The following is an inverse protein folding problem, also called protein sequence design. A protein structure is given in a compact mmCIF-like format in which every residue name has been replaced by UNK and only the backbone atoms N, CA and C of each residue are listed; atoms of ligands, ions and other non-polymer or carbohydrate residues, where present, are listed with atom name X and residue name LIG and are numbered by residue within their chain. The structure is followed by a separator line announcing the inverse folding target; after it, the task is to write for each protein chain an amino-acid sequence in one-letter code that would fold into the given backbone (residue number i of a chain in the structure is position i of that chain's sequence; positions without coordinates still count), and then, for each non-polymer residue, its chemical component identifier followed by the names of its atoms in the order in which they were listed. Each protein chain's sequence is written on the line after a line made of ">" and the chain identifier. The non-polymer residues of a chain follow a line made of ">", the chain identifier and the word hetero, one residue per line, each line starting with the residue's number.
data_IF_272286189235
#
_entry.id   IF_272286189235
#
_cell.length_a   1.000
_cell.length_b   1.000
_cell.length_c   1.000
_cell.angle_alpha   90.00
_cell.angle_beta   90.00
_cell.angle_gamma   90.00
#
_symmetry.space_group_name_H-M   'P 1'
#
loop_
_entity.id
_entity.type
_entity.pdbx_description
1 polymer ?
#
# COMPACT_ATOMS: atom_id res chain seq x y z
N UNK A 1 7.12 22.17 16.56
CA UNK A 1 8.28 21.30 17.22
C UNK A 1 8.70 20.27 17.43
N UNK A 2 7.41 19.27 16.63
CA UNK A 2 7.64 17.88 16.93
C UNK A 2 7.95 17.09 15.69
N UNK A 3 8.24 17.68 14.27
CA UNK A 3 8.86 17.83 13.16
C UNK A 3 9.70 16.35 13.45
N UNK A 4 11.22 16.81 14.81
CA UNK A 4 12.28 15.80 14.76
C UNK A 4 11.82 14.38 15.25
N UNK A 5 10.74 14.67 16.11
CA UNK A 5 10.03 13.52 17.19
C UNK A 5 9.36 12.61 15.61
N UNK A 6 8.97 13.45 14.97
CA UNK A 6 7.69 12.66 14.07
C UNK A 6 9.06 11.80 12.78
N UNK A 7 10.02 12.37 13.07
CA UNK A 7 11.33 12.03 11.65
C UNK A 7 11.62 10.74 12.11
N UNK A 8 12.22 10.73 13.43
CA UNK A 8 12.63 9.97 14.19
C UNK A 8 12.14 8.44 14.79
N UNK A 9 10.48 8.98 15.00
CA UNK A 9 9.60 7.98 14.95
C UNK A 9 9.48 7.05 13.62
N UNK A 10 9.70 7.74 12.49
CA UNK A 10 9.72 7.34 10.86
C UNK A 10 10.68 6.12 10.88
N UNK A 11 12.00 6.80 11.24
CA UNK A 11 12.94 5.85 10.73
C UNK A 11 13.18 4.66 11.93
N UNK A 12 12.41 4.59 13.11
CA UNK A 12 13.15 3.48 13.76
C UNK A 12 11.95 2.70 13.83
N UNK A 13 10.52 2.81 13.02
CA UNK A 13 9.39 2.20 12.97
C UNK A 13 10.00 0.91 12.38
N UNK A 14 10.60 0.78 11.09
CA UNK A 14 11.23 -0.19 10.40
C UNK A 14 12.18 -0.79 10.92
N UNK A 15 12.67 -0.42 11.67
CA UNK A 15 14.04 -1.30 12.31
C UNK A 15 13.39 -2.01 13.68
N UNK A 16 12.42 -1.51 14.55
CA UNK A 16 11.76 -2.00 15.22
C UNK A 16 10.64 -3.23 15.12
N UNK A 17 10.64 -3.38 13.61
CA UNK A 17 9.70 -4.34 12.51
C UNK A 17 10.53 -5.22 12.33
N UNK A 18 11.88 -4.71 11.76
CA UNK A 18 13.22 -5.66 11.84
C UNK A 18 13.37 -6.48 12.74
N UNK A 19 12.97 -6.34 13.97
CA UNK A 19 13.95 -6.50 15.30
C UNK A 19 13.24 -8.09 15.69
N UNK A 20 11.53 -7.53 15.51
CA UNK A 20 10.37 -8.00 15.96
C UNK A 20 10.38 -9.30 14.55
N UNK A 21 10.77 -10.19 13.43
CA UNK A 21 10.47 -10.87 12.79
C UNK A 21 10.99 -11.67 12.86
N UNK A 22 12.12 -12.33 13.89
CA UNK A 22 12.73 -13.18 15.21
C UNK A 22 12.14 -13.46 15.92
N UNK A 23 11.49 -12.77 16.50
CA UNK A 23 11.06 -12.28 18.14
C UNK A 23 9.68 -12.19 18.54
N UNK A 24 9.09 -11.37 19.53
CA UNK A 24 8.06 -11.64 20.15
C UNK A 24 7.08 -10.52 19.42
N UNK A 25 6.41 -11.06 19.27
CA UNK A 25 5.11 -10.24 18.38
C UNK A 25 4.86 -8.83 18.90
N UNK A 26 4.99 -8.51 20.45
CA UNK A 26 5.19 -7.15 20.93
C UNK A 26 6.01 -6.11 20.16
N UNK A 27 6.81 -6.56 19.64
CA UNK A 27 8.54 -5.59 19.17
C UNK A 27 7.53 -5.06 18.00
N UNK A 28 6.62 -6.09 16.40
CA UNK A 28 6.04 -6.08 15.62
C UNK A 28 5.00 -5.00 15.69
N UNK A 29 4.22 -4.57 17.17
CA UNK A 29 3.07 -4.08 17.57
C UNK A 29 3.93 -2.88 17.56
N UNK A 30 4.77 -2.86 18.23
CA UNK A 30 5.27 -1.53 18.74
C UNK A 30 6.07 -0.67 17.44
N UNK A 31 6.28 -1.41 16.56
CA UNK A 31 6.80 -1.01 15.44
C UNK A 31 5.82 -0.18 14.33
N UNK A 32 4.15 -1.19 14.42
CA UNK A 32 3.18 -0.14 14.08
C UNK A 32 3.26 0.84 14.41
N UNK A 33 3.07 0.51 16.12
CA UNK A 33 2.71 1.92 16.96
C UNK A 33 3.51 2.78 16.53
N UNK A 34 4.86 2.98 16.07
CA UNK A 34 6.06 3.97 16.25
C UNK A 34 5.22 4.97 14.88
N UNK A 35 5.26 4.31 14.32
CA UNK A 35 4.86 4.51 12.38
C UNK A 35 3.43 5.13 12.38
N UNK A 36 2.42 4.70 13.10
CA UNK A 36 1.06 5.01 13.26
C UNK A 36 1.15 6.39 13.92
N UNK A 37 2.14 6.48 15.22
CA UNK A 37 2.37 8.09 15.82
C UNK A 37 3.26 8.97 15.23
N UNK A 38 3.89 8.59 14.39
CA UNK A 38 5.08 9.13 13.35
C UNK A 38 3.87 9.83 12.04
N UNK A 39 3.05 9.10 11.72
CA UNK A 39 2.02 9.55 10.47
C UNK A 39 1.21 10.59 11.30
N UNK A 40 0.58 10.64 12.58
CA UNK A 40 -0.01 11.37 12.96
C UNK A 40 0.65 12.33 13.39
N UNK A 41 1.37 12.63 14.14
CA UNK A 41 2.42 14.01 14.84
C UNK A 41 2.62 14.61 13.23
N UNK A 42 3.09 14.00 12.24
CA UNK A 42 3.51 14.66 11.10
C UNK A 42 2.59 15.35 10.20
N UNK A 43 0.91 14.56 10.20
CA UNK A 43 0.33 15.03 9.56
C UNK A 43 -0.56 16.62 10.68
N UNK A 44 -0.43 16.29 11.82
CA UNK A 44 -1.02 17.33 12.33
C UNK A 44 -0.13 18.28 12.81
N UNK A 45 1.07 18.55 12.33
CA UNK A 45 2.08 19.69 12.40
C UNK A 45 2.10 20.51 10.91
N UNK A 46 2.07 19.23 10.18
CA UNK A 46 2.79 20.14 8.75
C UNK A 46 1.66 19.39 7.46
N UNK A 47 0.62 18.68 7.87
CA UNK A 47 -0.52 17.86 6.90
C UNK A 47 -0.14 17.23 5.99
N UNK A 48 -0.16 17.04 4.78
CA UNK A 48 0.42 16.41 3.75
C UNK A 48 1.91 16.00 3.24
N UNK A 49 2.49 16.94 3.52
CA UNK A 49 3.94 17.45 3.43
C UNK A 49 4.62 16.68 4.32
N UNK A 50 4.15 16.98 5.77
CA UNK A 50 4.83 16.12 6.68
C UNK A 50 4.66 14.57 6.95
N UNK A 51 3.63 14.36 6.30
CA UNK A 51 3.29 12.85 5.73
C UNK A 51 4.43 12.40 4.77
N UNK A 52 3.78 12.97 3.87
CA UNK A 52 5.03 12.65 2.31
C UNK A 52 6.48 12.42 2.85
N UNK A 53 7.11 13.43 3.99
CA UNK A 53 8.79 13.67 4.37
C UNK A 53 8.51 12.02 5.70
N UNK A 54 7.66 11.70 6.11
CA UNK A 54 7.78 11.00 7.30
C UNK A 54 7.73 9.39 6.61
N UNK A 55 6.58 9.23 5.65
CA UNK A 55 6.96 8.51 4.51
C UNK A 55 8.40 7.84 3.76
N UNK A 56 8.70 8.70 3.22
CA UNK A 56 9.70 8.78 2.59
C UNK A 56 11.25 8.45 3.40
N UNK A 57 11.27 9.14 5.01
CA UNK A 57 12.11 8.76 5.92
C UNK A 57 11.90 7.12 6.15
N UNK A 58 10.36 6.60 6.39
CA UNK A 58 10.60 5.38 7.11
C UNK A 58 10.89 4.59 5.90
N UNK A 59 10.63 5.05 4.26
CA UNK A 59 10.79 3.66 2.62
C UNK A 59 12.19 3.51 3.09
N UNK A 60 13.05 4.84 3.41
CA UNK A 60 14.31 4.81 3.04
C UNK A 60 15.18 4.38 4.30
N UNK A 61 14.68 4.22 5.31
CA UNK A 61 15.36 3.51 6.49
C UNK A 61 14.73 2.27 6.28
N UNK A 62 13.68 1.15 5.74
CA UNK A 62 13.44 -0.04 5.21
C UNK A 62 14.59 -0.32 4.53
N UNK A 63 14.64 0.27 3.20
CA UNK A 63 15.34 0.48 1.94
C UNK A 63 17.28 -0.13 2.42
N UNK A 64 17.62 0.74 3.18
CA UNK A 64 18.68 0.51 3.82
C UNK A 64 18.60 -0.61 4.51
N UNK A 65 17.75 -1.51 5.39
CA UNK A 65 17.62 -2.65 6.21
C UNK A 65 17.80 -3.58 5.18
N UNK A 66 16.68 -3.89 4.14
CA UNK A 66 17.30 -3.94 2.99
C UNK A 66 18.44 -4.82 2.38
N UNK A 67 18.82 -4.07 2.13
CA UNK A 67 20.26 -3.49 1.76
C UNK A 67 21.48 -3.73 1.95
N UNK A 68 21.77 -4.05 3.29
CA UNK A 68 22.41 -4.44 4.58
C UNK A 68 21.68 -5.96 4.43
N UNK A 69 20.62 -6.69 4.55
CA UNK A 69 19.99 -8.04 4.23
C UNK A 69 20.64 -8.72 2.82
N UNK A 70 20.46 -7.59 2.17
CA UNK A 70 20.93 -8.34 0.81
C UNK A 70 22.37 -8.40 0.68
N UNK A 71 23.35 -7.50 1.53
CA UNK A 71 24.67 -7.66 1.36
C UNK A 71 25.02 -8.81 2.31
N UNK A 72 24.65 -9.19 3.32
CA UNK A 72 24.89 -10.21 3.82
C UNK A 72 24.25 -11.50 3.50
N UNK A 73 23.44 -11.94 2.93
CA UNK A 73 22.89 -12.73 2.28
C UNK A 73 23.74 -13.88 1.17
N UNK A 74 24.21 -15.05 1.14
CA UNK A 74 24.96 -15.20 0.04
C UNK A 74 24.38 -15.90 -0.98
N UNK A 75 24.40 -15.77 -2.07
CA UNK A 75 23.88 -15.91 -3.43
C UNK A 75 23.35 -17.19 -3.51
N UNK A 76 23.62 -17.96 -2.63
CA UNK A 76 23.86 -19.48 -2.77
C UNK A 76 22.57 -20.28 -2.07
N UNK A 77 22.35 -19.04 -0.88
CA UNK A 77 21.14 -19.82 0.23
C UNK A 77 19.48 -20.00 0.02
N UNK A 78 18.92 -19.40 -1.08
CA UNK A 78 17.74 -19.69 -1.80
C UNK A 78 17.41 -20.99 -1.37
N UNK A 79 16.57 -21.04 -0.45
CA UNK A 79 16.11 -22.70 -0.23
C UNK A 79 15.95 -24.00 -1.15
N UNK A 80 16.74 -24.39 -1.06
CA UNK A 80 17.27 -25.34 -1.92
C UNK A 80 15.20 -26.37 -1.99
N UNK A 81 14.96 -26.46 -0.67
CA UNK A 81 14.14 -27.23 -0.27
C UNK A 81 12.32 -26.36 -0.16
N UNK A 82 12.10 -25.06 -1.21
CA UNK A 82 10.79 -24.23 -1.44
C UNK A 82 10.95 -24.46 -3.08
N UNK A 83 11.62 -25.01 -3.94
CA UNK A 83 10.59 -25.24 -5.02
C UNK A 83 9.04 -26.13 -4.97
N UNK A 84 7.84 -25.24 -5.10
CA UNK A 84 6.73 -25.96 -4.93
C UNK A 84 6.87 -27.13 -6.23
N UNK A 85 6.57 -28.20 -6.04
CA UNK A 85 6.88 -29.30 -7.09
C UNK A 85 6.01 -28.55 -7.89
N UNK A 86 6.35 -29.15 -8.78
CA UNK A 86 5.82 -28.61 -10.00
C UNK A 86 5.32 -29.50 -10.73
N UNK A 87 3.97 -29.73 -10.10
CA UNK A 87 2.85 -30.29 -10.43
C UNK A 87 3.11 -29.99 -11.84
N UNK A 88 2.78 -30.89 -12.35
CA UNK A 88 2.58 -31.21 -14.47
C UNK A 88 1.44 -30.42 -14.53
N UNK A 89 1.48 -29.21 -14.99
CA UNK A 89 0.07 -28.38 -15.20
C UNK A 89 -0.36 -28.49 -16.52
N UNK A 90 -1.14 -29.28 -16.44
CA UNK A 90 -2.19 -29.73 -18.19
C UNK A 90 -2.28 -28.02 -18.74
N UNK A 91 -1.94 -28.39 -20.12
CA UNK A 91 -1.86 -27.20 -21.00
C UNK A 91 -3.01 -26.27 -20.79
N UNK A 92 -2.97 -24.90 -20.72
CA UNK A 92 -4.30 -24.13 -20.22
C UNK A 92 -5.21 -23.98 -21.68
N UNK A 93 -6.23 -24.61 -21.26
CA UNK A 93 -7.36 -24.79 -22.26
C UNK A 93 -7.95 -23.33 -22.25
N UNK A 94 -8.95 -22.82 -23.57
CA UNK A 94 -8.99 -21.60 -23.86
C UNK A 94 -10.14 -21.02 -22.70
N UNK A 95 -10.71 -21.75 -22.29
CA UNK A 95 -11.65 -20.69 -20.74
C UNK A 95 -10.37 -20.76 -19.48
N UNK A 96 -9.67 -21.50 -18.82
CA UNK A 96 -9.00 -21.04 -18.34
C UNK A 96 -7.93 -20.13 -19.08
N UNK A 97 -7.96 -19.67 -20.41
CA UNK A 97 -6.80 -18.66 -20.55
C UNK A 97 -7.83 -17.41 -20.54
N UNK A 98 -9.11 -17.31 -21.08
CA UNK A 98 -10.35 -16.39 -20.98
C UNK A 98 -10.68 -16.33 -19.06
N UNK A 99 -10.30 -16.94 -18.27
CA UNK A 99 -10.68 -16.42 -17.03
C UNK A 99 -9.20 -16.23 -16.25
N UNK A 100 -8.23 -15.68 -16.62
CA UNK A 100 -6.87 -15.57 -16.19
C UNK A 100 -6.59 -14.27 -17.15
N UNK A 101 -7.11 -13.73 -18.20
CA UNK A 101 -7.38 -12.69 -18.57
C UNK A 101 -8.39 -11.93 -17.81
N UNK A 102 -9.78 -12.14 -17.33
CA UNK A 102 -10.82 -11.70 -16.33
C UNK A 102 -10.39 -11.29 -15.29
N UNK A 103 -9.16 -12.32 -14.90
CA UNK A 103 -8.26 -11.68 -13.15
C UNK A 103 -7.94 -11.05 -13.69
N UNK A 104 -6.67 -10.83 -14.44
CA UNK A 104 -5.66 -10.09 -14.89
C UNK A 104 -6.37 -8.79 -15.06
N UNK A 105 -7.14 -8.35 -15.96
CA UNK A 105 -7.83 -7.21 -15.82
C UNK A 105 -9.10 -6.60 -15.04
N UNK A 106 -9.80 -7.37 -14.32
CA UNK A 106 -10.50 -7.02 -13.00
C UNK A 106 -9.37 -6.03 -12.54
N UNK A 107 -8.37 -7.50 -11.67
CA UNK A 107 -7.73 -6.79 -10.50
C UNK A 107 -6.73 -5.66 -11.02
N UNK A 108 -5.43 -5.53 -12.26
CA UNK A 108 -4.91 -4.95 -12.58
C UNK A 108 -5.13 -3.45 -13.22
N UNK A 109 -5.27 -3.53 -13.82
CA UNK A 109 -6.37 -2.06 -15.08
C UNK A 109 -7.66 -1.67 -14.24
N UNK A 110 -8.55 -2.53 -14.30
CA UNK A 110 -9.45 -1.84 -13.78
C UNK A 110 -9.46 -1.31 -12.57
N UNK A 111 -8.93 -1.79 -11.39
CA UNK A 111 -8.67 -1.36 -10.13
C UNK A 111 -7.51 -0.21 -10.22
N UNK A 112 -7.17 -0.20 -10.44
CA UNK A 112 -5.97 0.86 -11.02
C UNK A 112 -6.51 2.37 -11.14
N UNK A 113 -7.64 2.02 -12.36
CA UNK A 113 -8.31 2.99 -13.04
C UNK A 113 -9.66 3.53 -12.06
N UNK A 114 -9.91 2.75 -11.27
CA UNK A 114 -10.76 2.91 -9.99
C UNK A 114 -10.40 3.89 -9.11
N UNK A 115 -9.13 3.34 -8.63
CA UNK A 115 -8.13 3.98 -7.34
C UNK A 115 -8.03 5.39 -8.05
N UNK A 116 -7.42 5.37 -9.09
CA UNK A 116 -6.75 7.07 -9.93
C UNK A 116 -8.06 7.55 -9.89
N UNK A 117 -9.43 7.30 -10.83
CA UNK A 117 -10.68 7.90 -9.82
C UNK A 117 -10.94 8.48 -8.56
N UNK A 118 -10.74 7.50 -7.90
CA UNK A 118 -11.26 8.00 -6.13
C UNK A 118 -9.92 9.14 -6.00
N UNK A 119 -9.25 8.80 -5.95
CA UNK A 119 -7.95 9.49 -5.58
C UNK A 119 -7.87 10.98 -6.35
N UNK A 120 -8.50 11.39 -7.50
CA UNK A 120 -8.52 12.55 -8.35
C UNK A 120 -9.83 13.22 -7.46
N UNK A 121 -10.85 12.25 -7.34
CA UNK A 121 -12.35 12.69 -6.76
C UNK A 121 -11.81 13.20 -4.92
N UNK A 122 -10.74 12.69 -3.97
CA UNK A 122 -10.53 13.05 -2.72
C UNK A 122 -9.93 14.40 -3.31
N UNK A 123 -8.78 14.53 -4.27
CA UNK A 123 -8.30 15.85 -4.02
C UNK A 123 -9.49 17.32 -4.85
N UNK A 124 -10.08 16.80 -5.51
CA UNK A 124 -10.84 17.92 -6.06
C UNK A 124 -11.87 18.06 -4.56
N UNK A 125 -12.73 17.00 -3.97
CA UNK A 125 -13.57 17.31 -2.86
C UNK A 125 -12.61 18.46 -1.88
N UNK A 126 -11.43 18.22 -1.71
CA UNK A 126 -10.45 18.39 -0.09
C UNK A 126 -10.34 19.91 -0.75
N UNK A 127 -10.21 19.87 -1.96
CA UNK A 127 -10.17 21.98 -2.47
C UNK A 127 -11.19 22.23 -2.12
N UNK A 128 -12.56 21.67 -2.22
CA UNK A 128 -13.70 22.22 -2.70
C UNK A 128 -14.07 22.34 -0.66
N UNK A 129 -13.50 21.31 -0.02
CA UNK A 129 -13.51 21.63 1.50
C UNK A 129 -12.20 22.99 1.86
N UNK A 130 -11.89 23.43 1.63
CA UNK A 130 -10.75 24.77 1.75
C UNK A 130 -9.55 24.19 1.76
N UNK A 131 -9.26 23.36 1.67
CA UNK A 131 -7.70 22.25 1.70
C UNK A 131 -6.64 23.30 1.03
N UNK A 132 -5.62 23.75 0.76
CA UNK A 132 -4.72 24.55 -0.14
C UNK A 132 -4.58 23.24 -0.86
N UNK A 133 -4.05 23.28 -2.31
CA UNK A 133 -4.10 22.56 -3.29
C UNK A 133 -2.51 21.88 -3.35
N UNK A 134 -1.93 22.10 -2.73
CA UNK A 134 -0.60 21.51 -2.63
C UNK A 134 -0.88 20.41 -1.48
N UNK A 135 -1.27 20.39 -0.68
CA UNK A 135 -1.77 19.62 0.55
C UNK A 135 -2.83 18.63 -0.40
N UNK A 136 -4.08 18.80 -0.98
CA UNK A 136 -4.58 18.36 -1.63
C UNK A 136 -3.98 16.90 -2.07
N UNK A 137 -3.66 17.72 -3.84
CA UNK A 137 -2.59 16.73 -4.24
C UNK A 137 -1.75 15.69 -3.59
N UNK A 138 -0.89 16.57 -2.52
CA UNK A 138 -0.01 15.24 -2.03
C UNK A 138 -0.72 14.47 -1.43
N UNK A 139 -1.94 14.62 -0.69
CA UNK A 139 -2.71 13.45 0.27
C UNK A 139 -3.78 12.41 -1.03
N UNK A 140 -3.42 12.66 -1.92
CA UNK A 140 -4.51 11.66 -3.29
C UNK A 140 -2.95 10.97 -3.90
N UNK A 141 -1.97 11.57 -4.18
CA UNK A 141 -1.30 10.60 -4.58
C UNK A 141 -0.64 10.22 -2.99
N UNK A 142 -0.33 10.21 -2.19
CA UNK A 142 -0.25 9.34 -0.94
C UNK A 142 -1.66 8.40 -1.06
N UNK A 143 -2.68 8.84 -0.98
CA UNK A 143 -3.66 7.28 -0.87
C UNK A 143 -3.95 6.80 -2.05
N UNK A 144 -3.59 6.76 -2.98
CA UNK A 144 -3.92 6.35 -4.49
C UNK A 144 -3.13 5.05 -3.69
N UNK A 145 -2.09 4.58 -3.92
CA UNK A 145 -1.17 3.52 -3.47
C UNK A 145 -1.64 2.74 -1.90
N UNK A 146 -2.45 3.37 -1.50
CA UNK A 146 -2.71 2.96 -0.14
C UNK A 146 -3.94 1.98 -0.67
N UNK A 147 -4.87 2.73 -1.77
CA UNK A 147 -6.49 2.46 -1.64
C UNK A 147 -6.09 0.80 -2.42
N UNK A 148 -4.92 1.18 -3.79
CA UNK A 148 -4.84 0.16 -4.24
C UNK A 148 -4.50 -0.97 -3.78
N UNK A 149 -3.84 -0.90 -2.94
CA UNK A 149 -3.30 -2.14 -1.94
C UNK A 149 -4.14 -2.71 -1.27
N UNK A 150 -4.97 -2.12 -0.65
CA UNK A 150 -6.02 -2.69 0.05
C UNK A 150 -6.92 -3.51 -1.08
N UNK A 151 -7.38 -2.93 -1.89
CA UNK A 151 -8.76 -3.62 -2.81
C UNK A 151 -7.50 -4.66 -3.66
N UNK A 152 -7.01 -4.20 -3.93
CA UNK A 152 -5.31 -5.79 -4.25
C UNK A 152 -5.53 -7.08 -3.46
N UNK A 153 -5.22 -6.51 -2.15
CA UNK A 153 -5.22 -7.98 -1.38
C UNK A 153 -6.29 -8.68 -0.79
N UNK A 154 -7.45 -7.77 -1.22
CA UNK A 154 -8.96 -8.14 -0.91
C UNK A 154 -9.19 -8.81 -1.82
N UNK A 155 -9.16 -8.67 -3.31
CA UNK A 155 -9.39 -9.24 -4.50
C UNK A 155 -8.85 -10.72 -4.03
N UNK A 156 -7.13 -10.73 -3.87
CA UNK A 156 -6.47 -11.99 -3.97
C UNK A 156 -7.01 -12.84 -2.80
N UNK A 157 -7.73 -12.24 -2.07
CA UNK A 157 -8.67 -13.38 -0.79
C UNK A 157 -10.11 -13.71 -1.56
N UNK A 158 -9.92 -13.47 -2.98
CA UNK A 158 -11.59 -13.57 -3.49
C UNK A 158 -11.73 -15.10 -4.35
N UNK A 159 -12.28 -16.20 -4.38
CA UNK A 159 -11.98 -17.05 -4.93
C UNK A 159 -12.94 -17.07 -6.32
N UNK A 160 -13.44 -16.10 -6.77
CA UNK A 160 -14.63 -16.10 -7.77
C UNK A 160 -14.25 -14.32 -8.80
N UNK A 161 -14.58 -14.22 -9.90
CA UNK A 161 -14.17 -13.15 -10.55
C UNK A 161 -15.19 -12.27 -10.21
N UNK A 162 -16.34 -12.35 -9.80
CA UNK A 162 -17.66 -11.13 -9.38
C UNK A 162 -17.57 -10.51 -8.00
N UNK A 163 -16.94 -11.70 -7.32
CA UNK A 163 -16.05 -10.76 -6.32
C UNK A 163 -15.04 -9.88 -6.09
N UNK A 164 -14.17 -10.33 -6.78
CA UNK A 164 -13.31 -9.31 -7.65
C UNK A 164 -13.27 -8.07 -8.02
N UNK A 165 -14.46 -8.20 -8.74
CA UNK A 165 -15.19 -6.98 -9.22
C UNK A 165 -15.61 -5.89 -8.22
N UNK A 166 -16.23 -6.31 -6.93
CA UNK A 166 -16.79 -5.72 -5.76
C UNK A 166 -15.51 -4.93 -5.54
N UNK A 167 -14.53 -5.09 -5.76
CA UNK A 167 -13.47 -3.49 -4.92
C UNK A 167 -13.43 -2.77 -5.76
N UNK A 168 -12.90 -2.55 -7.32
CA UNK A 168 -13.22 -1.42 -8.24
C UNK A 168 -14.25 -0.94 -8.34
N UNK A 169 -15.80 -1.62 -8.39
CA UNK A 169 -16.78 -1.02 -8.09
C UNK A 169 -17.00 -0.36 -6.53
N UNK A 170 -16.74 -0.54 -5.93
CA UNK A 170 -17.34 0.15 -4.68
C UNK A 170 -16.20 1.47 -4.66
N UNK A 171 -14.82 1.27 -5.32
CA UNK A 171 -14.07 2.70 -5.51
C UNK A 171 -14.87 3.55 -6.07
N UNK A 172 -15.45 2.88 -7.39
CA UNK A 172 -15.98 3.73 -8.49
C UNK A 172 -17.54 4.28 -8.02
N UNK A 173 -18.01 3.89 -7.56
CA UNK A 173 -19.17 4.21 -6.29
C UNK A 173 -18.61 5.20 -5.26
N UNK A 174 -17.88 5.31 -4.49
CA UNK A 174 -17.01 6.22 -3.66
C UNK A 174 -16.75 7.15 -4.46
N UNK A 175 -16.02 7.52 -5.81
CA UNK A 175 -15.55 8.39 -6.12
C UNK A 175 -16.54 9.29 -6.90
N UNK A 176 -17.93 8.65 -7.37
CA UNK A 176 -18.65 9.28 -7.72
C UNK A 176 -19.63 9.60 -6.39
N UNK A 177 -20.11 9.44 -5.90
CA UNK A 177 -20.47 10.14 -4.87
C UNK A 177 -19.73 10.96 -4.20
N UNK A 178 -18.53 11.11 -4.03
CA UNK A 178 -17.96 12.58 -3.99
C UNK A 178 -17.76 13.35 -4.98
N UNK A 179 -17.92 13.05 -6.43
CA UNK A 179 -18.44 14.19 -7.49
C UNK A 179 -20.10 14.68 -7.67
N UNK A 180 -20.79 13.94 -6.79
CA UNK A 180 -21.82 14.23 -6.20
C UNK A 180 -22.47 15.31 -5.25
N UNK A 181 -21.18 15.11 -4.48
CA UNK A 181 -21.24 16.18 -3.00
C UNK A 181 -20.89 17.77 -3.45
N UNK A 182 -20.22 17.77 -4.76
CA UNK A 182 -19.36 18.96 -5.13
C UNK A 182 -20.57 20.16 -5.42
#
# INVERSE_FOLDING_TARGET
>A
MMLPYGIVLSLLGPLMLRLGWHRKSGWIMGGWALLTMAAVLLTFEYGAWGLAIGTCAAIASASVLLAVAALRTPAGRLAKGRLPERKARRAPDWPDIARRWGVFIITFPLTLLATLFLAVRMEAFAVASGSSEANSMATAVIAAPIIWTIAMSWQMLCGTLFRMALAPAALFLAGGALWLIR
#
